data_IF_621003906081
#
_entry.id   IF_621003906081
#
_cell.length_a   1.000
_cell.length_b   1.000
_cell.length_c   1.000
_cell.angle_alpha   90.00
_cell.angle_beta   90.00
_cell.angle_gamma   90.00
#
_symmetry.space_group_name_H-M   'P 1'
#
loop_
_entity.id
_entity.type
_entity.pdbx_description
1 polymer ?
#
# COMPACT_ATOMS: atom_id res chain seq x y z
N UNK A 1 -12.78 -20.61 7.96
CA UNK A 1 -12.25 -20.47 9.73
C UNK A 1 -12.85 -18.89 10.21
N UNK A 2 -13.87 -18.38 11.01
CA UNK A 2 -14.06 -16.88 11.50
C UNK A 2 -13.03 -17.13 12.75
N UNK A 3 -12.14 -15.98 13.22
CA UNK A 3 -11.45 -16.91 14.19
C UNK A 3 -11.83 -15.36 15.25
N UNK A 4 -12.08 -16.52 16.54
CA UNK A 4 -12.68 -15.41 17.57
C UNK A 4 -11.85 -14.57 18.50
N UNK A 5 -10.67 -14.82 18.04
CA UNK A 5 -9.38 -13.87 18.50
C UNK A 5 -8.74 -13.56 17.39
N UNK A 6 -7.57 -12.03 17.67
CA UNK A 6 -6.58 -12.30 16.59
C UNK A 6 -5.39 -12.73 17.85
N UNK A 7 -5.28 -14.24 17.76
CA UNK A 7 -3.98 -14.48 18.57
C UNK A 7 -2.96 -15.12 17.31
N UNK A 8 -1.89 -15.68 17.63
CA UNK A 8 -0.80 -15.26 16.52
C UNK A 8 -1.13 -16.99 16.43
N UNK A 9 -1.77 -17.91 17.14
CA UNK A 9 -2.25 -19.05 16.78
C UNK A 9 -3.31 -19.44 15.53
N UNK A 10 -4.42 -18.91 16.01
CA UNK A 10 -5.65 -17.93 14.87
C UNK A 10 -4.70 -17.83 13.82
N UNK A 11 -4.01 -16.96 13.45
CA UNK A 11 -3.25 -16.58 12.35
C UNK A 11 -2.29 -17.21 11.76
N UNK A 12 -1.10 -18.50 12.39
CA UNK A 12 -0.58 -19.60 12.05
C UNK A 12 -1.95 -20.63 11.47
N UNK A 13 -2.81 -20.76 11.93
CA UNK A 13 -3.93 -21.97 11.19
C UNK A 13 -4.44 -21.34 9.73
N UNK A 14 -4.98 -19.96 10.44
CA UNK A 14 -5.70 -19.10 8.54
C UNK A 14 -4.67 -19.85 7.57
N UNK A 15 -3.38 -18.65 8.10
CA UNK A 15 -2.27 -19.21 6.99
C UNK A 15 -1.86 -20.59 6.31
N UNK A 16 -1.77 -21.38 7.36
CA UNK A 16 -1.38 -23.11 7.05
C UNK A 16 -2.65 -23.23 5.76
N UNK A 17 -3.97 -23.08 6.43
CA UNK A 17 -5.03 -23.11 5.46
C UNK A 17 -4.81 -23.05 4.14
N UNK A 18 -4.72 -21.67 3.83
CA UNK A 18 -4.09 -20.50 3.31
C UNK A 18 -3.56 -21.01 1.86
N UNK A 19 -1.88 -21.43 2.66
CA UNK A 19 -0.62 -22.19 1.92
C UNK A 19 -1.71 -23.41 1.09
N UNK A 20 -1.85 -24.35 2.13
CA UNK A 20 -2.56 -25.65 1.40
C UNK A 20 -3.24 -25.25 0.43
N UNK A 21 -4.83 -24.50 0.25
CA UNK A 21 -5.23 -23.97 -0.88
C UNK A 21 -4.71 -23.51 -2.26
N UNK A 22 -3.77 -22.57 -1.88
CA UNK A 22 -3.40 -22.03 -3.10
C UNK A 22 -1.75 -22.93 -3.78
N UNK A 23 -1.50 -24.23 -2.74
CA UNK A 23 -0.43 -25.42 -3.59
C UNK A 23 -0.80 -25.33 -5.06
N UNK A 24 0.30 -25.25 -6.07
CA UNK A 24 0.04 -24.92 -7.33
C UNK A 24 -0.62 -23.45 -8.23
N UNK A 25 -1.19 -22.27 -7.90
CA UNK A 25 -0.52 -21.07 -7.80
C UNK A 25 0.48 -20.42 -7.94
N UNK A 26 0.89 -19.77 -9.14
CA UNK A 26 1.73 -18.54 -8.55
C UNK A 26 1.27 -17.62 -8.04
N UNK A 27 0.53 -17.79 -7.07
CA UNK A 27 -0.35 -16.36 -6.71
C UNK A 27 0.85 -15.44 -5.47
N UNK A 28 0.88 -14.58 -6.08
CA UNK A 28 1.68 -13.04 -5.50
C UNK A 28 0.58 -12.84 -4.30
N UNK A 29 0.92 -12.46 -3.16
CA UNK A 29 0.29 -12.07 -1.98
C UNK A 29 0.28 -10.41 -1.75
N UNK A 30 -0.68 -9.77 -1.81
CA UNK A 30 -0.56 -7.96 -2.23
C UNK A 30 -0.83 -8.17 -0.60
N UNK A 31 -0.16 -7.03 0.58
CA UNK A 31 -0.62 -7.26 2.06
C UNK A 31 -1.19 -6.03 2.28
N UNK A 32 -1.42 -5.32 3.04
CA UNK A 32 -1.39 -3.89 3.59
C UNK A 32 -0.32 -4.24 4.40
N UNK A 33 0.38 -2.64 4.60
CA UNK A 33 1.29 -2.24 5.22
C UNK A 33 1.29 -2.36 6.64
N UNK A 34 0.04 -2.35 7.49
CA UNK A 34 0.22 -2.64 8.83
C UNK A 34 0.52 -4.16 9.41
N UNK A 35 0.04 -5.28 8.10
CA UNK A 35 0.05 -6.54 8.97
C UNK A 35 1.36 -7.53 8.51
N UNK A 36 1.95 -6.33 7.79
CA UNK A 36 3.45 -6.46 7.04
C UNK A 36 4.30 -7.67 8.31
N UNK A 37 4.29 -6.90 9.46
CA UNK A 37 5.63 -7.42 10.85
C UNK A 37 5.16 -9.19 10.92
N UNK A 38 3.59 -9.20 11.47
CA UNK A 38 2.90 -10.60 11.54
C UNK A 38 3.14 -10.94 10.53
N UNK A 39 3.18 -10.74 9.32
CA UNK A 39 3.39 -11.67 8.51
C UNK A 39 4.61 -11.82 7.91
N UNK A 40 5.21 -11.36 8.16
CA UNK A 40 6.83 -11.62 7.79
C UNK A 40 7.20 -12.87 8.76
N UNK A 41 6.81 -12.83 9.96
CA UNK A 41 7.40 -13.77 10.26
C UNK A 41 6.59 -15.86 10.01
N UNK A 42 5.50 -15.60 9.35
CA UNK A 42 4.97 -16.71 8.53
C UNK A 42 5.17 -17.05 7.06
N UNK A 43 5.47 -16.21 6.95
CA UNK A 43 5.57 -16.17 4.96
C UNK A 43 7.08 -15.24 4.52
N UNK A 44 7.92 -16.54 3.81
CA UNK A 44 9.03 -15.62 3.70
C UNK A 44 8.58 -15.20 2.01
N UNK A 45 9.58 -14.08 1.36
CA UNK A 45 9.27 -13.84 -0.22
C UNK A 45 7.96 -12.60 0.32
N UNK A 46 7.58 -11.69 1.24
CA UNK A 46 6.36 -11.46 1.52
C UNK A 46 6.63 -9.81 1.17
N UNK A 47 6.16 -9.31 -0.06
CA UNK A 47 6.40 -7.77 -0.45
C UNK A 47 5.61 -6.94 0.23
N UNK A 48 5.97 -6.30 1.02
CA UNK A 48 5.31 -4.95 1.40
C UNK A 48 4.56 -3.99 -0.04
N UNK A 49 3.45 -4.11 0.03
CA UNK A 49 2.52 -2.73 -0.61
C UNK A 49 2.14 -1.82 -0.04
N UNK A 50 2.72 -0.19 -0.32
CA UNK A 50 2.35 0.38 0.36
C UNK A 50 0.97 1.05 -0.42
N UNK A 51 -0.26 1.82 -0.41
CA UNK A 51 -1.36 2.36 -0.94
C UNK A 51 -0.34 3.38 -1.47
N UNK A 52 -0.55 3.54 -2.78
CA UNK A 52 0.01 4.60 -3.55
C UNK A 52 -0.56 5.92 -3.58
N UNK A 53 -2.27 6.03 -3.31
CA UNK A 53 -2.81 7.10 -3.04
C UNK A 53 -2.63 8.12 -1.34
N UNK A 54 -2.73 6.81 -0.70
CA UNK A 54 -2.15 7.24 0.85
C UNK A 54 -0.45 8.07 0.74
N UNK A 55 0.73 6.92 0.44
CA UNK A 55 1.28 7.89 0.04
C UNK A 55 1.62 9.28 -0.11
N UNK A 56 1.26 9.59 -1.76
CA UNK A 56 1.17 10.61 -1.87
C UNK A 56 0.83 11.54 -1.10
N UNK A 57 -0.96 11.11 -0.38
CA UNK A 57 -0.76 12.42 0.56
C UNK A 57 0.34 12.77 1.72
N UNK A 58 0.87 11.50 2.06
CA UNK A 58 2.00 11.61 3.30
C UNK A 58 2.75 12.62 2.11
N UNK A 59 3.36 12.04 0.98
CA UNK A 59 4.31 13.04 0.85
C UNK A 59 4.45 15.26 0.84
N UNK A 60 2.62 14.53 -0.25
CA UNK A 60 2.24 16.28 -0.19
C UNK A 60 1.53 17.05 1.40
N UNK A 61 1.63 16.29 2.51
CA UNK A 61 1.47 17.01 4.08
C UNK A 61 2.67 17.57 4.36
N UNK A 62 4.08 16.72 3.46
CA UNK A 62 5.38 17.34 3.89
C UNK A 62 5.43 18.45 3.05
N UNK A 63 4.86 18.66 1.86
CA UNK A 63 5.31 19.65 1.17
C UNK A 63 4.89 20.98 0.92
N UNK A 64 5.89 22.19 0.67
CA UNK A 64 5.12 23.34 0.83
C UNK A 64 4.12 23.58 -0.08
N UNK A 65 2.80 24.41 0.15
CA UNK A 65 2.01 24.44 -0.90
C UNK A 65 1.87 24.84 -1.99
N UNK A 66 2.89 25.20 -2.50
CA UNK A 66 3.44 25.99 -3.44
C UNK A 66 3.37 25.26 -4.86
N UNK A 67 4.12 23.97 -4.02
CA UNK A 67 5.16 23.14 -4.73
C UNK A 67 3.93 22.26 -4.84
N UNK A 68 2.93 21.49 -4.11
CA UNK A 68 2.07 20.56 -4.13
C UNK A 68 1.81 19.73 -5.19
N UNK A 69 1.61 20.86 -6.44
CA UNK A 69 1.10 20.37 -7.26
C UNK A 69 1.84 19.87 -8.75
N UNK A 70 3.26 20.39 -8.30
CA UNK A 70 4.52 19.96 -9.27
C UNK A 70 5.09 18.63 -8.68
N UNK A 71 5.23 18.38 -7.28
CA UNK A 71 5.50 16.94 -6.64
C UNK A 71 4.40 16.07 -7.18
N UNK A 72 3.34 15.93 -6.79
CA UNK A 72 2.38 15.74 -7.22
C UNK A 72 2.37 14.48 -8.82
N UNK A 73 2.35 15.13 -10.09
CA UNK A 73 2.61 14.88 -11.04
C UNK A 73 3.87 14.31 -11.13
N UNK A 74 5.26 14.60 -10.69
CA UNK A 74 6.28 13.89 -10.49
C UNK A 74 6.23 12.45 -9.90
N UNK A 75 5.43 12.58 -8.88
CA UNK A 75 5.48 11.28 -7.84
C UNK A 75 4.27 10.36 -8.64
N UNK A 76 3.43 10.61 -9.38
CA UNK A 76 2.63 9.72 -10.46
C UNK A 76 3.37 9.28 -11.36
N UNK A 77 4.45 10.16 -12.13
CA UNK A 77 5.27 9.39 -13.08
C UNK A 77 5.99 8.51 -12.42
N UNK A 78 6.85 8.06 -11.43
CA UNK A 78 7.32 7.68 -10.80
C UNK A 78 6.31 6.38 -10.76
N UNK A 79 5.20 5.77 -10.40
CA UNK A 79 4.68 5.24 -10.10
C UNK A 79 3.98 4.44 -11.18
N UNK A 80 3.71 5.33 -12.26
CA UNK A 80 3.35 5.22 -13.54
C UNK A 80 4.25 4.61 -14.75
N UNK A 81 5.73 4.55 -14.15
CA UNK A 81 6.78 3.98 -14.87
C UNK A 81 6.58 2.53 -15.22
N UNK A 82 7.26 2.50 -16.55
CA UNK A 82 7.16 1.23 -16.68
C UNK A 82 7.70 -0.27 -15.88
N UNK A 83 9.23 0.38 -15.63
CA UNK A 83 9.98 -0.56 -14.48
C UNK A 83 10.47 -0.02 -13.66
N UNK A 84 11.28 -1.04 -12.76
CA UNK A 84 11.82 -0.08 -11.45
C UNK A 84 12.83 0.89 -11.92
N UNK A 85 13.55 0.32 -12.89
CA UNK A 85 14.73 1.00 -13.41
C UNK A 85 14.38 2.52 -13.58
N UNK A 86 13.05 2.55 -14.37
CA UNK A 86 12.80 4.02 -14.93
C UNK A 86 12.03 4.61 -13.32
N UNK A 87 11.26 4.32 -13.02
CA UNK A 87 11.22 4.80 -11.54
C UNK A 87 12.35 4.71 -10.74
N UNK A 88 13.08 4.46 -10.67
CA UNK A 88 14.42 5.12 -9.81
C UNK A 88 14.91 6.15 -10.80
N UNK A 89 15.18 6.44 -12.00
CA UNK A 89 15.84 7.50 -12.86
C UNK A 89 14.89 8.39 -12.22
N UNK A 90 13.58 8.60 -12.31
CA UNK A 90 12.58 9.30 -12.00
C UNK A 90 12.75 9.78 -10.56
N UNK A 91 12.95 9.09 -10.01
CA UNK A 91 13.17 9.09 -8.47
C UNK A 91 14.08 9.93 -8.45
N UNK A 92 15.29 10.01 -8.94
CA UNK A 92 16.47 10.52 -8.78
C UNK A 92 16.69 12.14 -9.06
N UNK A 93 15.51 12.10 -10.27
CA UNK A 93 15.39 13.48 -11.16
C UNK A 93 13.97 14.42 -10.24
N UNK A 94 13.40 13.63 -9.56
CA UNK A 94 12.27 14.55 -8.56
C UNK A 94 13.58 14.37 -7.38
N UNK A 95 14.21 13.82 -6.27
CA UNK A 95 15.49 13.80 -5.48
C UNK A 95 16.06 15.44 -5.75
N UNK A 96 16.79 15.49 -7.09
CA UNK A 96 17.85 16.38 -7.61
C UNK A 96 17.17 17.78 -7.66
N UNK A 97 16.13 18.18 -7.90
CA UNK A 97 14.95 19.23 -8.53
C UNK A 97 14.44 19.58 -7.15
N UNK A 98 14.09 18.67 -6.01
CA UNK A 98 13.16 19.40 -4.90
C UNK A 98 13.89 19.18 -3.49
N UNK A 99 14.93 18.88 -3.33
CA UNK A 99 15.79 18.54 -2.12
C UNK A 99 15.96 19.66 -1.83
N UNK A 100 16.38 20.76 -2.26
CA UNK A 100 16.88 21.81 -1.56
C UNK A 100 15.36 22.56 -1.23
N UNK A 101 13.90 22.73 -2.16
CA UNK A 101 12.83 23.24 -2.03
C UNK A 101 11.92 22.91 -1.07
N UNK A 102 11.73 21.37 -0.76
CA UNK A 102 10.82 20.38 -0.31
C UNK A 102 11.73 19.27 0.50
N UNK A 103 12.88 19.53 0.98
CA UNK A 103 13.44 18.29 1.71
C UNK A 103 12.64 17.48 2.45
N UNK A 104 11.36 17.63 3.02
CA UNK A 104 10.80 16.51 4.21
C UNK A 104 10.27 16.17 3.24
N UNK A 105 9.58 16.81 2.15
CA UNK A 105 8.89 15.45 1.38
C UNK A 105 9.87 14.57 0.48
N UNK A 106 11.16 14.96 -0.10
CA UNK A 106 12.15 14.27 -1.04
C UNK A 106 12.21 12.90 0.50
N UNK A 107 12.93 13.27 1.41
CA UNK A 107 12.93 12.31 2.43
C UNK A 107 11.87 11.18 2.74
N UNK A 108 10.18 11.61 2.86
CA UNK A 108 9.32 10.95 2.51
C UNK A 108 8.85 10.06 1.70
N UNK A 109 9.74 10.51 0.27
CA UNK A 109 9.40 9.75 -0.65
C UNK A 109 10.35 8.73 -0.76
N UNK A 110 11.49 9.04 -0.99
CA UNK A 110 12.66 7.98 -0.85
C UNK A 110 12.31 6.99 0.12
N UNK A 111 11.94 7.05 1.46
CA UNK A 111 12.02 6.26 2.33
C UNK A 111 10.71 5.24 2.25
N UNK A 112 9.52 5.66 1.33
CA UNK A 112 8.99 4.96 1.02
C UNK A 112 8.87 4.36 -0.53
N UNK A 113 9.49 4.35 -1.12
CA UNK A 113 9.73 4.36 -2.78
C UNK A 113 9.55 2.82 -2.84
N UNK A 114 10.79 1.99 -2.58
CA UNK A 114 10.21 0.80 -2.83
C UNK A 114 9.26 -0.09 -2.33
N UNK A 115 8.75 0.47 -0.93
CA UNK A 115 7.41 -0.19 -0.69
C UNK A 115 6.09 0.66 -1.80
N UNK A 116 6.11 1.16 -2.41
CA UNK A 116 4.96 1.84 -2.97
C UNK A 116 5.30 1.72 -4.82
N UNK A 117 6.88 1.09 -5.20
CA UNK A 117 6.80 0.65 -6.54
C UNK A 117 6.86 -0.94 -6.34
N UNK A 118 6.69 -1.42 -5.27
CA UNK A 118 6.83 -2.97 -5.71
C UNK A 118 5.83 -3.81 -6.50
N UNK A 119 4.86 -2.45 -6.54
CA UNK A 119 3.59 -3.34 -7.68
C UNK A 119 4.42 -3.38 -9.33
N UNK A 120 5.54 -2.74 -9.67
CA UNK A 120 5.79 -2.67 -10.66
C UNK A 120 6.51 -4.18 -11.08
N UNK A 121 6.96 -4.96 -10.60
CA UNK A 121 7.48 -6.75 -10.56
C UNK A 121 5.85 -7.20 -11.27
N UNK A 122 4.95 -6.70 -11.04
CA UNK A 122 3.36 -7.57 -11.47
C UNK A 122 3.36 -6.77 -13.25
N UNK A 123 2.54 -8.02 -14.47
CA UNK A 123 2.57 -6.87 -15.75
C UNK A 123 1.20 -5.94 -15.38
N UNK A 124 1.44 -5.11 -15.97
CA UNK A 124 0.59 -3.44 -16.36
C UNK A 124 -0.80 -3.80 -15.88
N UNK A 125 -1.32 -5.00 -17.08
CA UNK A 125 -3.07 -4.96 -16.49
C UNK A 125 -3.23 -5.51 -14.72
N UNK A 126 -2.30 -5.96 -13.81
CA UNK A 126 -2.60 -5.65 -12.27
C UNK A 126 -1.95 -4.61 -12.06
N UNK A 127 -1.79 -3.73 -12.07
CA UNK A 127 -0.63 -2.74 -11.65
C UNK A 127 -1.85 -1.46 -11.55
N UNK A 128 -2.84 -1.22 -11.60
CA UNK A 128 -3.51 -0.80 -11.61
C UNK A 128 -4.92 -0.77 -10.32
N UNK A 129 -5.32 -1.99 -10.13
CA UNK A 129 -6.11 -2.67 -9.39
C UNK A 129 -5.32 -2.80 -8.24
N UNK A 130 -4.28 -3.09 -7.76
CA UNK A 130 -3.30 -3.46 -7.02
C UNK A 130 -2.61 -1.99 -6.29
N UNK A 131 -2.56 -1.17 -7.11
CA UNK A 131 -1.67 0.31 -6.37
C UNK A 131 -2.69 1.04 -5.44
N UNK A 132 -3.90 0.78 -5.22
CA UNK A 132 -4.72 1.17 -4.33
C UNK A 132 -5.30 0.34 -3.43
N UNK A 133 -5.99 0.53 -2.62
CA UNK A 133 -6.82 -0.01 -1.26
C UNK A 133 -7.96 -0.28 -1.56
N UNK A 134 -8.38 0.75 -2.19
CA UNK A 134 -9.93 1.52 -2.44
C UNK A 134 -11.22 0.36 -2.59
N UNK A 135 -10.28 -0.69 -3.89
CA UNK A 135 -11.33 -2.06 -3.96
C UNK A 135 -11.52 -2.73 -2.05
N UNK A 136 -10.85 -2.98 -1.61
CA UNK A 136 -10.60 -3.16 -0.24
C UNK A 136 -11.36 -2.25 0.76
N UNK A 137 -11.35 -1.57 0.80
CA UNK A 137 -12.13 -0.19 1.27
C UNK A 137 -13.67 0.14 1.32
N UNK A 138 -13.81 -0.28 -0.40
CA UNK A 138 -15.32 -0.34 -0.90
C UNK A 138 -16.25 -1.26 -0.19
N UNK A 139 -15.26 -2.75 -0.40
CA UNK A 139 -15.86 -3.93 0.05
C UNK A 139 -16.18 -4.17 1.15
N UNK A 140 -15.34 -3.56 2.17
CA UNK A 140 -15.05 -3.01 3.54
C UNK A 140 -16.43 -1.66 4.42
N UNK A 141 -16.46 -1.19 3.72
CA UNK A 141 -17.84 0.01 3.25
C UNK A 141 -19.13 -0.88 3.15
N UNK A 142 -18.76 -1.88 2.18
CA UNK A 142 -20.04 -2.43 1.91
C UNK A 142 -20.69 -3.27 2.99
N UNK A 143 -19.74 -3.88 3.40
CA UNK A 143 -19.78 -5.08 4.75
C UNK A 143 -20.63 -4.25 5.84
N UNK A 144 -20.05 -2.93 5.67
CA UNK A 144 -20.46 -2.15 7.01
C UNK A 144 -21.90 -1.80 7.21
N UNK A 145 -22.22 -1.20 6.13
CA UNK A 145 -23.65 -0.81 5.67
C UNK A 145 -24.39 -1.91 5.67
N UNK A 146 -24.42 -3.33 5.13
CA UNK A 146 -25.26 -4.02 5.45
C UNK A 146 -25.62 -4.74 7.26
N UNK A 147 -24.48 -4.52 7.80
CA UNK A 147 -24.17 -5.49 9.02
C UNK A 147 -24.37 -4.29 10.16
N UNK A 148 -23.68 -3.04 10.13
CA UNK A 148 -23.46 -2.37 11.44
C UNK A 148 -24.86 -1.95 11.22
N UNK A 149 -25.64 -1.40 12.89
CA UNK A 149 -26.72 -0.56 12.91
C UNK A 149 -25.65 1.04 12.77
N UNK A 150 -26.49 2.10 12.86
CA UNK A 150 -26.95 3.16 12.42
C UNK A 150 -25.76 3.91 13.70
N UNK A 151 -25.95 2.84 15.14
CA UNK A 151 -24.84 3.15 16.36
C UNK A 151 -23.64 2.98 16.53
N UNK A 152 -23.52 1.53 15.65
CA UNK A 152 -21.92 1.07 15.73
C UNK A 152 -21.51 1.43 14.57
N UNK A 153 -21.99 1.89 13.56
CA UNK A 153 -21.44 3.19 11.91
C UNK A 153 -20.77 4.29 13.12
N UNK A 154 -21.55 4.96 13.32
CA UNK A 154 -21.02 6.03 14.31
C UNK A 154 -20.00 5.89 15.28
N UNK A 155 -20.17 5.03 16.01
CA UNK A 155 -18.65 4.70 16.65
C UNK A 155 -17.55 4.42 16.46
N UNK A 156 -17.55 3.10 15.39
CA UNK A 156 -16.57 2.93 14.69
C UNK A 156 -16.23 4.34 13.84
N UNK A 157 -16.68 5.24 13.19
CA UNK A 157 -16.18 6.56 12.47
C UNK A 157 -15.38 7.27 13.22
N UNK A 158 -15.65 7.05 14.96
CA UNK A 158 -14.73 8.05 15.98
C UNK A 158 -13.71 7.42 16.13
N UNK A 159 -12.77 6.52 15.83
CA UNK A 159 -12.00 5.32 15.82
C UNK A 159 -11.24 5.70 14.61
#
# INVERSE_FOLDING_TARGET
>A
MVGDTESEESWGEFFSSLKARLRGSNSSLVIPQRIIKALKQHFQGVTGQRCQMHFIRNILDAAPKTLKYEIKSRVRSIFEAPNLDTARLYLQQTLDTYQGKASKAMQVLELGFDDATAVLVYPEMYRFRLRTTNGIERLNAEIRRRYFNMTEYMEWRKR
#
